data_IF_926582431984
#
_entry.id   IF_926582431984
#
_cell.length_a   1.000
_cell.length_b   1.000
_cell.length_c   1.000
_cell.angle_alpha   90.00
_cell.angle_beta   90.00
_cell.angle_gamma   90.00
#
_symmetry.space_group_name_H-M   'P 1'
#
loop_
_entity.id
_entity.type
_entity.pdbx_description
1 polymer ?
#
# COMPACT_ATOMS: atom_id res chain seq x y z
N UNK A 1 2.80 16.47 32.14
CA UNK A 1 2.66 15.65 30.69
C UNK A 1 2.31 16.21 29.44
N UNK A 2 3.44 17.21 29.03
CA UNK A 2 3.00 17.59 27.42
C UNK A 2 2.37 16.41 26.15
N UNK A 3 1.52 17.31 25.79
CA UNK A 3 0.50 16.62 24.81
C UNK A 3 1.92 16.06 23.37
N UNK A 4 2.08 14.72 23.43
CA UNK A 4 2.81 14.74 22.12
C UNK A 4 1.99 15.09 20.94
N UNK A 5 0.41 15.39 21.41
CA UNK A 5 -0.29 15.89 19.65
C UNK A 5 0.24 16.99 19.12
N UNK A 6 1.06 17.51 19.89
CA UNK A 6 1.27 18.92 19.15
C UNK A 6 2.47 18.75 18.21
N UNK A 7 3.54 17.98 18.56
CA UNK A 7 4.94 18.07 17.88
C UNK A 7 4.82 17.61 16.36
N UNK A 8 4.09 16.71 16.23
CA UNK A 8 3.76 16.31 14.89
C UNK A 8 3.93 16.77 13.38
N UNK A 9 2.61 17.70 13.75
CA UNK A 9 2.29 18.75 12.54
C UNK A 9 3.39 20.07 12.41
N UNK A 10 3.70 20.26 13.79
CA UNK A 10 4.76 21.54 13.89
C UNK A 10 6.34 21.16 13.03
N UNK A 11 6.53 19.62 12.74
CA UNK A 11 7.96 20.26 12.13
C UNK A 11 8.07 20.15 10.90
N UNK A 12 6.34 19.59 10.14
CA UNK A 12 6.23 19.49 8.40
C UNK A 12 6.36 21.08 8.24
N UNK A 13 5.15 22.33 9.58
CA UNK A 13 5.72 23.73 8.65
C UNK A 13 6.49 24.04 9.34
N UNK A 14 7.34 23.94 9.95
CA UNK A 14 8.58 24.54 9.73
C UNK A 14 9.97 24.08 9.01
N UNK A 15 9.66 23.35 7.82
CA UNK A 15 9.88 22.44 6.51
C UNK A 15 9.69 23.30 5.16
N UNK A 16 8.34 22.78 5.39
CA UNK A 16 7.55 23.33 4.04
C UNK A 16 6.17 24.60 4.53
N UNK A 17 6.21 25.36 3.24
CA UNK A 17 5.57 26.41 3.42
C UNK A 17 3.70 25.38 3.64
N UNK A 18 2.85 26.64 4.31
CA UNK A 18 1.02 26.35 4.40
C UNK A 18 1.09 26.07 2.67
N UNK A 19 1.33 26.67 1.46
CA UNK A 19 0.88 26.13 0.45
C UNK A 19 1.67 24.88 -0.18
N UNK A 20 2.75 24.14 0.08
CA UNK A 20 3.07 22.86 0.07
C UNK A 20 1.70 21.80 0.73
N UNK A 21 1.57 22.16 2.12
CA UNK A 21 0.16 21.53 2.60
C UNK A 21 -1.01 21.51 1.81
N UNK A 22 -1.30 22.85 1.22
CA UNK A 22 -2.55 22.52 0.30
C UNK A 22 -2.74 22.31 -0.77
N UNK A 23 -1.44 21.94 -1.53
CA UNK A 23 -0.80 21.16 -2.85
C UNK A 23 -1.41 19.95 -2.72
N UNK A 24 -0.34 19.39 -1.81
CA UNK A 24 -0.44 17.95 -1.01
C UNK A 24 -1.61 17.78 -1.10
N UNK A 25 -2.20 18.47 -0.41
CA UNK A 25 -3.67 17.99 0.24
C UNK A 25 -4.97 17.57 -0.76
N UNK A 26 -4.93 18.08 -2.12
CA UNK A 26 -5.21 18.41 -3.68
C UNK A 26 -4.87 16.93 -4.33
N UNK A 27 -3.39 16.53 -3.98
CA UNK A 27 -3.27 15.33 -4.37
C UNK A 27 -4.32 14.03 -4.30
N UNK A 28 -4.44 13.10 -5.60
CA UNK A 28 -5.48 12.34 -5.06
C UNK A 28 -5.14 11.10 -4.87
N UNK A 29 -3.61 10.71 -4.47
CA UNK A 29 -2.88 9.66 -3.99
C UNK A 29 -2.67 9.37 -2.69
N UNK A 30 -3.27 7.94 -2.21
CA UNK A 30 -2.92 7.93 -0.82
C UNK A 30 -1.36 7.78 -0.37
N UNK A 31 -1.46 8.83 0.04
CA UNK A 31 0.41 8.91 0.89
C UNK A 31 0.50 9.59 2.51
N UNK A 32 1.46 9.15 3.01
CA UNK A 32 2.11 9.72 4.37
C UNK A 32 3.36 10.40 4.24
N UNK A 33 3.51 11.34 4.89
CA UNK A 33 5.00 12.07 5.01
C UNK A 33 5.77 12.11 6.52
N UNK A 34 6.76 11.13 6.77
CA UNK A 34 6.79 10.87 7.88
C UNK A 34 8.29 11.56 8.37
N UNK A 35 8.78 11.56 9.46
CA UNK A 35 9.42 12.76 10.03
C UNK A 35 10.86 11.75 10.65
N UNK A 36 11.71 11.36 10.31
CA UNK A 36 12.73 10.41 11.00
C UNK A 36 13.94 11.47 12.40
N UNK A 37 13.75 12.38 12.25
CA UNK A 37 14.29 13.27 13.48
C UNK A 37 13.39 13.67 14.48
N UNK A 38 12.25 13.74 14.42
CA UNK A 38 11.49 13.38 15.45
C UNK A 38 11.47 12.60 16.21
N UNK A 39 11.42 12.18 17.65
CA UNK A 39 11.59 11.18 18.45
C UNK A 39 9.78 10.10 17.97
N UNK A 40 10.26 8.90 17.88
CA UNK A 40 9.49 7.71 17.70
C UNK A 40 8.87 7.48 16.14
N UNK A 41 9.74 8.57 15.30
CA UNK A 41 9.36 8.28 13.69
C UNK A 41 7.75 9.20 13.39
N UNK A 42 7.24 9.83 13.39
CA UNK A 42 6.06 10.07 13.64
C UNK A 42 5.79 10.42 12.28
N UNK A 43 4.78 10.14 11.63
CA UNK A 43 3.92 11.04 10.54
C UNK A 43 3.51 12.26 10.44
N UNK A 44 4.00 13.12 10.17
CA UNK A 44 3.90 14.32 9.98
C UNK A 44 2.57 15.03 9.41
N UNK A 45 2.38 14.31 7.90
CA UNK A 45 1.53 15.12 7.29
C UNK A 45 0.89 13.40 6.42
N UNK A 46 -0.50 13.35 6.38
CA UNK A 46 -1.32 12.25 5.72
C UNK A 46 -2.42 12.51 4.72
N UNK A 47 -2.41 12.50 3.38
CA UNK A 47 -2.92 12.94 2.53
C UNK A 47 -4.72 12.23 3.07
N UNK A 48 -5.61 13.24 2.36
CA UNK A 48 -6.85 13.10 2.71
C UNK A 48 -7.65 11.55 1.87
N UNK A 49 -7.16 11.42 0.73
CA UNK A 49 -7.27 10.11 0.11
C UNK A 49 -6.38 9.04 1.67
N UNK A 50 -5.41 9.00 2.13
CA UNK A 50 -4.71 7.90 2.98
C UNK A 50 -6.09 8.09 4.30
N UNK A 51 -6.15 9.12 4.94
CA UNK A 51 -7.03 8.94 6.00
C UNK A 51 -8.74 8.02 5.51
N UNK A 52 -8.93 8.43 4.60
CA UNK A 52 -10.05 8.04 3.93
C UNK A 52 -10.09 5.94 4.07
N UNK A 53 -9.08 5.90 3.40
CA UNK A 53 -8.69 4.51 2.73
C UNK A 53 -8.76 3.98 3.93
N UNK A 54 -8.37 4.07 5.31
CA UNK A 54 -7.77 3.57 6.48
C UNK A 54 -8.60 3.84 7.52
N UNK A 55 -9.42 4.76 7.08
CA UNK A 55 -11.00 5.15 8.42
C UNK A 55 -10.63 5.39 9.85
N UNK A 56 -9.23 6.48 9.77
CA UNK A 56 -8.46 7.14 10.81
C UNK A 56 -8.83 8.86 10.31
N UNK A 57 -9.38 9.36 11.83
CA UNK A 57 -8.85 10.59 11.52
C UNK A 57 -7.73 11.24 11.18
N UNK A 58 -7.07 12.69 10.96
CA UNK A 58 -6.28 13.31 11.02
C UNK A 58 -5.24 13.60 11.95
N UNK A 59 -6.00 13.40 13.41
CA UNK A 59 -5.50 13.79 14.72
C UNK A 59 -5.33 12.19 15.12
N UNK A 60 -5.87 11.51 15.03
CA UNK A 60 -5.56 9.99 14.93
C UNK A 60 -4.18 9.39 15.05
N UNK A 61 -3.98 10.12 13.32
CA UNK A 61 -2.70 9.60 12.55
C UNK A 61 -1.26 9.61 12.64
N UNK A 62 -2.01 11.51 12.55
CA UNK A 62 -0.84 12.51 12.99
C UNK A 62 -0.22 12.29 14.12
N UNK A 63 1.30 12.73 14.03
CA UNK A 63 2.12 12.06 15.47
C UNK A 63 2.15 10.52 15.60
N UNK A 64 1.77 9.85 15.16
CA UNK A 64 1.91 8.35 15.34
C UNK A 64 2.41 8.06 14.45
N UNK A 65 3.30 6.95 14.86
CA UNK A 65 4.04 6.05 13.87
C UNK A 65 3.51 4.98 13.10
N UNK A 66 3.68 4.91 11.67
CA UNK A 66 3.04 3.91 10.69
C UNK A 66 2.69 2.42 11.35
N UNK A 67 3.64 1.90 12.30
CA UNK A 67 3.31 0.73 12.61
C UNK A 67 1.85 0.44 13.10
N UNK A 68 1.14 1.46 13.34
CA UNK A 68 -0.29 1.67 13.73
C UNK A 68 -1.36 0.64 12.71
N UNK A 69 -1.21 0.56 12.12
CA UNK A 69 -1.98 0.05 10.70
C UNK A 69 -1.26 -2.03 10.13
N UNK A 70 -0.12 -2.14 11.39
CA UNK A 70 0.06 -3.68 11.37
C UNK A 70 -0.80 -4.54 12.15
N UNK A 71 -0.89 -5.20 12.02
CA UNK A 71 -1.99 -6.34 12.75
C UNK A 71 -1.23 -8.17 12.59
N UNK A 72 -1.97 -9.00 13.45
CA UNK A 72 -1.55 -10.40 13.74
C UNK A 72 -1.20 -10.70 12.84
N UNK A 73 -1.54 -10.53 11.37
CA UNK A 73 -1.36 -11.56 9.95
C UNK A 73 -0.63 -10.81 9.50
N UNK A 74 0.18 -9.40 9.91
CA UNK A 74 1.53 -8.85 9.42
C UNK A 74 2.59 -9.38 9.03
N UNK A 75 2.78 -9.71 8.17
CA UNK A 75 4.14 -10.89 7.68
C UNK A 75 5.45 -9.75 8.18
N UNK A 76 5.99 -10.12 9.10
CA UNK A 76 7.10 -9.84 9.93
C UNK A 76 8.07 -9.29 8.93
N UNK A 77 8.52 -9.89 8.14
CA UNK A 77 9.47 -10.13 7.20
C UNK A 77 9.38 -8.82 6.15
N UNK A 78 8.12 -8.70 5.78
CA UNK A 78 7.53 -7.10 5.13
C UNK A 78 8.36 -5.83 5.96
N UNK A 79 7.78 -6.34 7.32
CA UNK A 79 8.04 -5.18 8.48
C UNK A 79 10.02 -4.92 8.56
N UNK A 80 10.46 -6.50 8.52
CA UNK A 80 11.60 -6.01 9.00
C UNK A 80 12.56 -5.35 7.68
N UNK A 81 12.11 -5.89 6.16
CA UNK A 81 12.23 -5.22 5.42
C UNK A 81 12.36 -3.59 5.04
N UNK A 82 11.23 -2.95 5.43
CA UNK A 82 10.49 -1.74 5.29
C UNK A 82 12.52 -1.19 6.51
N UNK A 83 11.90 -1.61 8.00
CA UNK A 83 13.20 -1.19 8.66
C UNK A 83 14.28 -1.13 8.42
N UNK A 84 14.87 -1.94 7.64
CA UNK A 84 15.87 -2.18 7.21
C UNK A 84 16.35 -0.67 6.03
N UNK A 85 15.19 -0.75 4.94
CA UNK A 85 15.20 0.14 4.37
C UNK A 85 15.16 1.85 5.08
N UNK A 86 14.54 1.89 6.21
CA UNK A 86 14.80 2.68 6.78
C UNK A 86 16.41 3.26 7.57
N UNK A 87 16.43 2.46 7.47
CA UNK A 87 18.15 2.24 8.46
C UNK A 87 19.53 2.21 7.69
N UNK A 88 18.94 2.18 6.61
CA UNK A 88 19.99 2.02 4.93
C UNK A 88 19.63 3.47 4.19
N UNK A 89 18.53 4.15 4.57
CA UNK A 89 18.24 5.50 3.92
C UNK A 89 17.81 5.11 2.74
N UNK A 90 17.18 4.38 2.27
CA UNK A 90 16.64 4.11 0.74
C UNK A 90 15.28 3.71 0.36
N UNK A 91 14.68 3.81 -0.79
CA UNK A 91 13.79 3.33 -1.00
C UNK A 91 13.21 1.14 -0.72
N UNK A 92 12.18 1.61 -1.11
CA UNK A 92 11.71 0.26 -0.69
C UNK A 92 10.05 0.21 -1.65
N UNK A 93 9.78 -0.91 -2.03
CA UNK A 93 8.54 -1.48 -2.45
C UNK A 93 8.13 -2.50 -2.07
N UNK A 94 7.15 -2.89 -1.52
CA UNK A 94 6.98 -4.62 -0.86
C UNK A 94 4.69 -4.09 -0.93
N UNK A 95 4.58 -5.46 -1.11
CA UNK A 95 2.57 -5.98 -0.05
C UNK A 95 3.09 -6.50 0.99
N UNK A 96 2.24 -5.65 1.75
CA UNK A 96 1.88 -6.31 3.14
C UNK A 96 0.23 -5.83 3.32
N UNK A 97 0.23 -6.96 4.32
CA UNK A 97 -1.34 -6.86 4.94
C UNK A 97 -1.39 -6.09 6.10
N UNK A 98 -2.02 -4.59 5.45
CA UNK A 98 -2.41 -3.76 6.91
C UNK A 98 -4.03 -3.85 7.04
N UNK A 99 -4.18 -2.91 8.49
CA UNK A 99 -5.82 -3.08 8.94
C UNK A 99 -6.12 -1.90 9.02
N UNK A 100 -7.40 -1.62 8.72
CA UNK A 100 -8.33 -0.52 8.53
C UNK A 100 -8.64 -0.27 10.16
N UNK A 101 -9.30 1.01 11.02
CA UNK A 101 -9.66 1.24 11.87
C UNK A 101 -10.65 0.11 12.76
N UNK A 102 -11.49 -0.33 11.52
CA UNK A 102 -12.59 -1.12 11.71
C UNK A 102 -12.24 -2.52 11.96
N UNK A 103 -10.67 -2.75 11.88
CA UNK A 103 -10.05 -4.63 12.05
C UNK A 103 -9.66 -4.94 10.54
N UNK A 104 -10.76 -4.34 9.42
CA UNK A 104 -10.50 -5.35 8.20
C UNK A 104 -8.73 -5.23 7.32
N UNK A 105 -8.69 -6.66 7.21
CA UNK A 105 -7.40 -6.42 6.86
C UNK A 105 -7.36 -6.01 5.53
N UNK A 106 -6.55 -5.42 4.85
CA UNK A 106 -6.64 -5.47 3.47
C UNK A 106 -4.90 -5.25 2.88
N UNK A 107 -4.51 -6.31 1.74
CA UNK A 107 -3.65 -6.07 0.62
C UNK A 107 -3.25 -4.64 0.66
N UNK A 108 -1.43 -3.89 0.72
CA UNK A 108 -1.34 -2.54 0.30
C UNK A 108 0.11 -3.05 -0.32
N UNK A 109 0.30 -2.18 -1.80
CA UNK A 109 1.31 -1.63 -2.20
C UNK A 109 1.75 -0.98 -1.19
N UNK A 110 2.91 -0.95 -0.72
CA UNK A 110 4.01 -0.20 0.02
C UNK A 110 4.49 1.00 -0.63
N UNK A 111 4.56 1.71 -1.04
CA UNK A 111 6.11 2.04 -1.72
C UNK A 111 6.86 3.35 -1.07
N UNK A 112 7.94 3.68 -0.24
CA UNK A 112 8.72 4.16 0.70
C UNK A 112 9.77 5.19 -0.43
N UNK A 113 10.11 6.69 0.05
CA UNK A 113 11.35 6.82 -0.65
C UNK A 113 11.91 7.73 0.33
N UNK A 114 13.06 8.15 1.08
CA UNK A 114 14.08 8.84 1.97
C UNK A 114 13.36 10.60 0.75
N UNK A 115 13.79 11.50 1.75
CA UNK A 115 13.64 13.16 1.35
C UNK A 115 15.28 13.38 1.69
N UNK A 116 16.19 14.24 1.15
CA UNK A 116 17.40 14.69 1.52
C UNK A 116 17.43 16.09 1.88
N UNK A 117 18.00 16.74 2.93
CA UNK A 117 18.39 18.07 2.88
C UNK A 117 19.84 18.17 1.81
N UNK A 118 19.13 19.19 1.04
CA UNK A 118 20.30 20.11 0.18
C UNK A 118 21.42 20.80 0.91
N UNK A 119 21.21 20.91 2.48
CA UNK A 119 22.55 21.49 3.08
C UNK A 119 23.23 20.72 3.65
N UNK A 120 22.39 19.50 4.44
CA UNK A 120 23.07 19.01 4.78
C UNK A 120 23.25 16.91 4.49
N UNK A 121 22.92 16.64 3.50
CA UNK A 121 22.54 15.37 3.03
C UNK A 121 21.75 14.61 3.63
N UNK A 122 21.45 14.82 4.91
CA UNK A 122 20.86 14.32 5.93
C UNK A 122 18.88 13.85 5.57
N UNK A 123 18.88 12.39 5.28
CA UNK A 123 17.49 12.66 5.57
C UNK A 123 16.31 13.24 6.32
N UNK A 124 15.53 14.11 5.57
CA UNK A 124 14.46 15.02 6.42
C UNK A 124 13.54 14.34 6.73
N UNK A 125 12.75 13.65 5.85
CA UNK A 125 11.68 12.68 5.42
C UNK A 125 11.68 11.76 4.99
N UNK A 126 10.79 10.78 5.42
CA UNK A 126 10.36 9.71 4.05
C UNK A 126 8.98 9.90 3.46
N UNK A 127 9.13 9.92 1.86
CA UNK A 127 7.31 9.92 1.57
C UNK A 127 7.10 8.41 1.47
N UNK A 128 5.97 7.77 2.01
CA UNK A 128 4.72 6.51 1.78
C UNK A 128 4.25 6.83 1.15
N UNK A 129 4.31 5.95 0.21
CA UNK A 129 2.58 5.51 -1.00
C UNK A 129 2.02 4.21 -0.35
N UNK A 130 0.68 4.69 -0.59
CA UNK A 130 0.37 2.82 -0.05
C UNK A 130 -1.02 3.17 -1.74
N UNK A 131 -1.23 2.10 -1.84
CA UNK A 131 -2.10 1.42 -2.90
C UNK A 131 -2.88 0.23 -2.09
N UNK A 132 -4.10 0.76 -1.73
CA UNK A 132 -4.75 -1.23 -1.66
C UNK A 132 -4.86 -1.53 -3.10
N UNK A 133 -4.85 -3.08 -2.90
CA UNK A 133 -4.52 -3.99 -3.98
C UNK A 133 -6.15 -4.46 -3.86
N UNK A 134 -6.38 -5.20 -4.91
CA UNK A 134 -7.38 -5.61 -5.39
C UNK A 134 -7.25 -6.80 -5.59
N UNK A 135 -7.56 -8.11 -4.95
CA UNK A 135 -7.72 -9.21 -5.15
C UNK A 135 -8.59 -9.57 -6.64
N UNK A 136 -7.85 -10.48 -7.62
CA UNK A 136 -8.39 -10.54 -8.53
C UNK A 136 -8.83 -11.76 -7.80
N UNK A 137 -10.67 -12.26 -8.28
CA UNK A 137 -11.35 -13.58 -7.95
C UNK A 137 -10.18 -14.43 -8.92
N UNK A 138 -9.52 -15.41 -8.29
CA UNK A 138 -9.32 -17.04 -8.68
C UNK A 138 -10.30 -17.27 -9.85
N UNK A 139 -10.73 -17.18 -10.55
CA UNK A 139 -11.63 -18.24 -11.45
C UNK A 139 -10.90 -19.58 -11.16
N UNK A 140 -11.38 -19.88 -10.17
CA UNK A 140 -11.82 -21.19 -9.76
C UNK A 140 -12.40 -22.21 -10.52
N UNK A 141 -11.27 -22.59 -11.68
CA UNK A 141 -11.70 -24.05 -12.28
C UNK A 141 -13.43 -23.92 -12.94
N UNK A 142 -13.53 -22.86 -13.98
CA UNK A 142 -14.18 -23.38 -15.23
C UNK A 142 -13.24 -24.42 -16.24
N UNK A 143 -12.49 -25.68 -15.62
CA UNK A 143 -13.36 -26.77 -16.54
C UNK A 143 -14.16 -26.53 -17.34
N UNK A 144 -13.98 -26.03 -18.66
CA UNK A 144 -14.47 -26.70 -19.91
C UNK A 144 -14.18 -27.87 -19.50
N UNK A 145 -15.12 -28.87 -19.34
CA UNK A 145 -15.41 -30.44 -20.04
C UNK A 145 -15.32 -30.13 -21.70
N UNK A 146 -14.13 -30.77 -22.19
CA UNK A 146 -14.08 -31.01 -23.49
C UNK A 146 -15.06 -32.24 -23.98
N UNK A 147 -16.43 -32.11 -23.53
CA UNK A 147 -16.92 -33.56 -24.22
C UNK A 147 -16.80 -33.77 -25.46
N UNK A 148 -16.07 -34.50 -25.88
CA UNK A 148 -15.78 -35.15 -27.54
C UNK A 148 -16.79 -35.78 -27.32
N UNK A 149 -17.87 -35.81 -28.00
CA UNK A 149 -18.84 -36.49 -29.03
C UNK A 149 -18.53 -36.51 -30.47
N UNK A 150 -18.74 -37.30 -31.19
CA UNK A 150 -18.51 -37.64 -32.33
C UNK A 150 -19.01 -36.94 -33.47
N UNK A 151 -18.99 -36.69 -34.55
CA UNK A 151 -19.14 -36.79 -35.83
C UNK A 151 -20.45 -36.53 -36.39
N UNK A 152 -20.82 -35.15 -37.11
CA UNK A 152 -22.06 -35.15 -38.01
C UNK A 152 -21.89 -34.09 -37.91
N UNK A 153 -21.68 -32.96 -39.26
CA UNK A 153 -22.52 -32.58 -40.93
C UNK A 153 -23.48 -31.29 -40.30
N UNK A 154 -23.10 -30.06 -41.04
CA UNK A 154 -23.47 -29.53 -41.86
C UNK A 154 -24.48 -28.15 -40.93
N UNK A 155 -23.82 -27.00 -41.47
CA UNK A 155 -24.03 -25.47 -41.78
C UNK A 155 -25.73 -25.35 -41.28
N UNK A 156 -25.89 -24.53 -40.38
CA UNK A 156 -26.53 -23.31 -40.97
C UNK A 156 -26.81 -21.88 -39.86
N UNK A 157 -26.20 -20.81 -40.34
CA UNK A 157 -26.31 -19.78 -39.38
C UNK A 157 -27.96 -19.10 -39.00
N UNK A 158 -28.13 -18.84 -38.23
CA UNK A 158 -29.33 -17.92 -37.68
C UNK A 158 -29.56 -17.56 -35.99
N UNK A 159 -29.59 -16.12 -36.03
CA UNK A 159 -30.36 -14.98 -35.05
C UNK A 159 -31.40 -15.87 -34.71
N UNK A 160 -31.60 -14.99 -33.18
CA UNK A 160 -33.14 -14.63 -32.86
C UNK A 160 -33.70 -15.41 -31.67
N UNK A 161 -33.53 -14.39 -30.10
CA UNK A 161 -35.11 -14.24 -29.61
C UNK A 161 -35.84 -14.87 -28.81
N UNK A 162 -36.12 -15.15 -27.59
CA UNK A 162 -37.54 -15.08 -26.70
C UNK A 162 -38.47 -15.52 -27.81
N UNK A 163 -39.17 -16.70 -26.54
CA UNK A 163 -40.38 -16.52 -26.92
C UNK A 163 -40.77 -17.95 -25.48
N UNK A 164 -41.58 -17.45 -24.53
CA UNK A 164 -42.32 -18.29 -23.73
C UNK A 164 -43.63 -18.38 -23.55
N UNK A 165 -44.01 -19.82 -23.71
CA UNK A 165 -45.71 -19.77 -23.52
C UNK A 165 -45.63 -21.96 -22.39
N UNK A 166 -45.71 -22.23 -21.86
CA UNK A 166 -47.31 -22.44 -20.93
C UNK A 166 -47.51 -24.10 -21.10
N UNK A 167 -47.46 -24.56 -20.14
CA UNK A 167 -48.47 -26.06 -19.72
C UNK A 167 -49.33 -27.12 -20.74
N UNK A 168 -49.03 -27.70 -20.24
CA UNK A 168 -49.67 -29.06 -20.17
C UNK A 168 -49.49 -30.45 -19.56
N UNK A 169 -50.29 -30.81 -18.73
CA UNK A 169 -50.39 -32.49 -18.00
C UNK A 169 -49.80 -33.76 -18.66
N UNK A 170 -49.07 -34.49 -17.91
CA UNK A 170 -49.96 -36.09 -17.38
C UNK A 170 -48.69 -36.26 -16.76
N UNK A 171 -48.65 -36.34 -15.33
CA UNK A 171 -49.13 -37.82 -14.53
C UNK A 171 -48.62 -39.09 -14.59
N UNK A 172 -48.01 -39.74 -13.25
CA UNK A 172 -47.45 -40.90 -13.04
C UNK A 172 -45.97 -41.68 -13.08
N UNK A 173 -44.78 -42.07 -12.45
CA UNK A 173 -45.21 -42.78 -11.61
C UNK A 173 -43.56 -42.46 -10.73
N UNK A 174 -44.22 -42.92 -9.12
CA UNK A 174 -43.15 -43.42 -8.04
C UNK A 174 -41.47 -43.95 -8.89
N UNK A 175 -40.86 -43.54 -8.04
CA UNK A 175 -39.23 -43.89 -7.21
C UNK A 175 -38.61 -43.46 -6.15
N UNK A 176 -39.14 -43.54 -4.90
CA UNK A 176 -38.04 -43.74 -3.66
C UNK A 176 -37.10 -43.95 -4.05
N UNK A 177 -36.14 -42.75 -3.19
CA UNK A 177 -34.63 -42.79 -3.24
C UNK A 177 -34.63 -41.79 -2.06
N UNK A 178 -34.83 -42.32 -0.43
CA UNK A 178 -33.98 -41.41 0.25
C UNK A 178 -32.56 -42.33 0.36
N UNK A 179 -31.66 -40.82 0.05
CA UNK A 179 -30.42 -40.88 0.55
C UNK A 179 -30.14 -39.07 0.90
N UNK A 180 -29.87 -38.86 2.20
CA UNK A 180 -28.60 -38.03 2.68
C UNK A 180 -28.85 -36.61 2.28
N UNK A 181 -29.70 -35.57 2.43
CA UNK A 181 -29.34 -34.08 2.47
C UNK A 181 -27.97 -34.02 2.83
N UNK A 182 -26.86 -33.86 2.33
CA UNK A 182 -25.35 -33.62 2.83
C UNK A 182 -25.68 -32.17 2.92
N UNK A 183 -25.82 -31.42 4.28
CA UNK A 183 -25.82 -29.66 4.13
C UNK A 183 -24.25 -29.76 4.19
N UNK A 184 -24.24 -29.36 2.95
CA UNK A 184 -22.50 -28.51 2.61
C UNK A 184 -22.15 -27.49 3.63
N UNK A 185 -21.75 -27.59 4.52
CA UNK A 185 -20.79 -26.80 5.78
C UNK A 185 -21.02 -25.51 4.75
N UNK A 186 -21.40 -24.43 4.52
CA UNK A 186 -21.28 -23.15 4.07
C UNK A 186 -19.41 -22.62 5.23
N UNK A 187 -18.81 -23.01 4.53
CA UNK A 187 -17.49 -22.44 5.45
C UNK A 187 -16.77 -22.12 4.79
N UNK A 188 -16.71 -22.06 3.72
CA UNK A 188 -15.30 -21.63 2.49
C UNK A 188 -14.81 -20.45 2.29
N UNK A 189 -15.32 -19.52 3.56
CA UNK A 189 -15.04 -17.83 3.37
C UNK A 189 -14.06 -16.95 3.89
N UNK A 190 -13.42 -18.11 4.56
CA UNK A 190 -12.42 -17.93 5.49
C UNK A 190 -10.71 -17.89 4.84
N UNK A 191 -10.61 -18.53 3.82
CA UNK A 191 -9.51 -18.87 3.45
C UNK A 191 -8.65 -17.85 2.19
N UNK A 192 -9.47 -16.95 1.75
CA UNK A 192 -8.93 -15.86 0.79
C UNK A 192 -7.43 -15.49 1.72
N UNK A 193 -8.18 -14.24 2.91
CA UNK A 193 -7.18 -13.18 3.59
C UNK A 193 -6.23 -13.66 3.26
N UNK A 194 -5.64 -15.22 4.00
CA UNK A 194 -4.15 -15.89 4.30
C UNK A 194 -3.10 -15.56 3.36
N UNK A 195 -3.56 -15.45 1.65
CA UNK A 195 -2.59 -15.46 0.88
C UNK A 195 -2.03 -14.65 0.54
N UNK A 196 -0.95 -14.34 0.05
CA UNK A 196 -0.33 -13.02 -0.42
C UNK A 196 -0.19 -12.59 -1.17
N UNK A 197 -0.55 -11.08 -1.64
CA UNK A 197 -1.07 -10.00 -2.55
C UNK A 197 0.17 -9.72 -3.17
N UNK A 198 1.00 -9.92 -4.38
CA UNK A 198 1.07 -9.07 -5.22
C UNK A 198 0.62 -8.55 -6.21
N UNK A 199 1.72 -7.40 -6.09
CA UNK A 199 0.67 -5.98 -6.59
C UNK A 199 1.33 -6.21 -8.30
N UNK A 200 0.78 -6.08 -8.83
CA UNK A 200 0.85 -6.17 -10.78
C UNK A 200 1.74 -4.69 -11.35
N UNK A 201 2.52 -5.30 -12.58
CA UNK A 201 3.31 -3.61 -12.83
C UNK A 201 2.52 -2.35 -13.03
N UNK A 202 1.42 -2.52 -13.42
CA UNK A 202 0.83 -1.37 -13.56
C UNK A 202 0.31 -0.68 -11.76
N UNK A 203 0.04 -1.39 -10.68
CA UNK A 203 0.21 -0.54 -9.54
C UNK A 203 1.33 -0.30 -8.81
N UNK A 204 2.44 -1.00 -9.61
CA UNK A 204 3.73 -0.36 -9.09
C UNK A 204 4.43 0.41 -9.81
N UNK A 205 3.69 1.23 -11.03
CA UNK A 205 3.72 2.04 -11.99
C UNK A 205 3.19 3.48 -11.48
N UNK A 206 2.02 2.58 -11.03
CA UNK A 206 1.09 4.36 -10.57
C UNK A 206 1.68 4.60 -9.19
N UNK A 207 2.13 3.50 -8.32
CA UNK A 207 2.52 4.34 -6.88
C UNK A 207 4.13 4.83 -7.37
N UNK A 208 4.63 4.57 -8.28
CA UNK A 208 6.01 5.14 -8.77
C UNK A 208 5.70 6.78 -9.06
N UNK A 209 4.87 7.08 -9.97
CA UNK A 209 4.18 8.24 -10.00
C UNK A 209 3.74 8.93 -8.91
N UNK A 210 2.83 8.34 -8.54
CA UNK A 210 2.26 9.21 -7.01
C UNK A 210 3.50 9.57 -6.09
N UNK A 211 4.72 8.79 -5.85
CA UNK A 211 5.99 9.22 -5.43
C UNK A 211 6.24 10.69 -6.04
N UNK A 212 6.59 10.33 -7.55
CA UNK A 212 7.23 11.62 -8.64
C UNK A 212 6.36 12.68 -8.30
N UNK A 213 5.44 12.47 -8.20
CA UNK A 213 4.47 13.69 -7.94
C UNK A 213 4.57 14.66 -6.86
N UNK A 214 4.49 13.81 -6.08
CA UNK A 214 4.44 14.03 -4.48
C UNK A 214 6.04 15.10 -3.90
N UNK A 215 7.21 13.94 -4.77
CA UNK A 215 8.64 14.74 -4.42
C UNK A 215 8.90 16.67 -5.16
N UNK A 216 7.95 16.01 -6.11
CA UNK A 216 8.33 17.48 -6.95
C UNK A 216 7.52 18.60 -6.49
N UNK A 217 6.07 18.24 -5.58
CA UNK A 217 5.52 19.21 -4.86
C UNK A 217 6.91 19.99 -3.87
N UNK A 218 6.93 18.83 -3.07
CA UNK A 218 8.03 19.13 -1.86
C UNK A 218 9.44 19.80 -2.67
N UNK A 219 9.33 19.27 -3.40
CA UNK A 219 11.43 20.13 -4.37
C UNK A 219 10.95 21.72 -4.44
N UNK A 220 9.25 21.86 -5.00
CA UNK A 220 9.55 23.43 -5.41
C UNK A 220 8.88 23.99 -4.32
N UNK A 221 8.22 23.77 -3.09
CA UNK A 221 7.56 24.23 -2.49
C UNK A 221 8.96 25.04 -1.12
N UNK A 222 9.83 23.82 -0.96
CA UNK A 222 11.42 23.88 -0.31
C UNK A 222 11.88 25.30 -1.01
N UNK A 223 11.60 25.69 -2.06
CA UNK A 223 12.56 27.09 -2.17
C UNK A 223 11.73 28.11 -1.59
N UNK A 224 10.43 27.88 -1.40
CA UNK A 224 9.72 29.50 -0.72
C UNK A 224 10.25 29.15 0.39
N UNK A 225 10.87 28.34 1.35
CA UNK A 225 11.25 28.46 2.87
C UNK A 225 13.07 28.54 2.90
N UNK A 226 13.31 28.79 1.65
CA UNK A 226 15.39 28.23 1.91
C UNK A 226 15.51 26.92 1.92
N UNK A 227 14.90 26.59 2.80
CA UNK A 227 15.20 25.21 3.32
C UNK A 227 15.09 23.66 1.86
N UNK A 228 15.83 23.95 1.23
CA UNK A 228 15.79 23.19 -0.11
C UNK A 228 15.92 21.68 0.19
N UNK A 229 15.24 20.95 -0.47
CA UNK A 229 15.12 19.31 -0.58
C UNK A 229 15.61 18.65 -1.55
N UNK A 230 16.47 17.78 -1.53
CA UNK A 230 16.66 16.55 -2.63
C UNK A 230 16.29 14.93 -3.14
N UNK A 231 15.84 14.28 -4.36
CA UNK A 231 15.53 13.47 -3.91
C UNK A 231 16.48 11.86 -3.76
N UNK A 232 17.51 12.77 -4.49
CA UNK A 232 18.96 11.69 -4.05
C UNK A 232 20.00 12.46 -3.17
N UNK A 233 20.90 11.88 -2.62
CA UNK A 233 22.20 12.46 -2.31
C UNK A 233 22.91 13.14 -3.18
N UNK A 234 23.22 14.36 -3.18
CA UNK A 234 24.70 14.98 -3.70
C UNK A 234 25.63 14.05 -3.61
N UNK A 235 25.56 12.92 -4.78
CA UNK A 235 26.83 12.77 -5.65
C UNK A 235 28.22 13.64 -5.53
N UNK A 236 28.96 13.69 -4.69
CA UNK A 236 30.07 15.35 -4.69
C UNK A 236 30.69 14.23 -5.97
N UNK A 237 30.42 14.82 -6.95
CA UNK A 237 31.01 14.93 -8.36
C UNK A 237 32.52 15.82 -8.01
N UNK A 238 33.61 15.58 -8.00
CA UNK A 238 34.41 16.22 -7.98
C UNK A 238 35.24 15.93 -6.42
N UNK A 239 35.86 14.75 -6.08
CA UNK A 239 37.52 14.26 -6.39
C UNK A 239 37.45 12.69 -5.69
N UNK A 240 37.90 11.91 -6.60
CA UNK A 240 38.58 10.87 -6.27
C UNK A 240 39.58 11.18 -5.43
N UNK A 241 39.65 10.72 -4.40
CA UNK A 241 40.41 10.39 -3.03
C UNK A 241 39.88 9.51 -2.02
N UNK A 242 39.96 8.19 -2.24
CA UNK A 242 39.62 7.03 -1.45
C UNK A 242 39.94 7.14 0.26
N UNK A 243 38.64 7.76 0.62
CA UNK A 243 38.67 7.04 2.53
C UNK A 243 37.50 5.99 2.11
N UNK A 244 37.84 4.87 2.08
CA UNK A 244 37.24 3.83 2.42
C UNK A 244 37.25 3.45 3.53
N UNK A 245 35.75 2.84 3.65
CA UNK A 245 35.39 2.26 4.79
C UNK A 245 35.54 2.24 5.97
N UNK A 246 35.76 3.67 6.72
CA UNK A 246 35.82 3.91 8.59
C UNK A 246 34.56 4.97 8.76
N UNK A 247 33.53 5.60 7.60
CA UNK A 247 32.93 6.76 7.89
C UNK A 247 31.61 5.79 7.92
N UNK A 248 31.08 4.52 7.87
CA UNK A 248 30.47 3.82 7.40
C UNK A 248 29.51 3.61 9.21
N UNK A 249 30.60 3.84 10.20
CA UNK A 249 30.69 3.04 11.23
C UNK A 249 30.00 3.68 12.66
N UNK A 250 30.45 5.00 12.37
CA UNK A 250 29.90 6.26 13.53
C UNK A 250 28.54 6.74 13.72
N UNK A 251 27.75 6.59 12.59
CA UNK A 251 26.46 6.95 12.44
C UNK A 251 25.51 6.14 13.02
N UNK A 252 25.77 4.90 13.16
CA UNK A 252 25.08 3.45 13.05
C UNK A 252 24.56 3.18 14.73
N UNK A 253 25.52 3.87 15.35
CA UNK A 253 25.27 3.34 17.23
C UNK A 253 24.55 4.08 17.96
N UNK A 254 23.99 5.17 17.65
CA UNK A 254 23.31 5.95 18.51
C UNK A 254 21.47 6.05 18.31
N UNK A 255 21.51 4.76 17.64
CA UNK A 255 19.87 4.31 17.80
C UNK A 255 19.99 3.12 18.67
N UNK A 256 20.59 2.47 18.79
CA UNK A 256 20.59 1.01 19.71
C UNK A 256 20.13 1.36 20.89
N UNK A 257 18.94 1.83 21.85
CA UNK A 257 18.86 1.52 23.39
C UNK A 257 17.08 2.05 22.86
N UNK A 258 16.45 1.23 22.94
CA UNK A 258 15.10 1.16 22.97
C UNK A 258 14.76 -0.65 22.53
N UNK A 259 15.01 -1.22 24.05
CA UNK A 259 14.67 -3.23 23.48
C UNK A 259 13.10 -2.72 23.96
#
# INVERSE_FOLDING_TARGET
MESQLGLGGESFDLRYSVWAREVLNELPDCFTITDPCVPGHPIVFASNGFLKMVGYSREEVVGRNGRMFQGPETDRRSVMAIREAIREERGVQISLLNYRKDGTPFWMLFQMCPVFSKEDDRVINFVGVQMPLSRRPRLSGLRLRSECEDGGGVRETVFRCCRREVCSDSILERGRASSVESVSSLDDQEDDINEPCEANEWEKTKANSAINNILSVLINYSEFTGRFVIRKRCCQTGNERLVSSLSITLGRIKQSFVL
#
